data_IF_201562350808
#
_entry.id   IF_201562350808
#
_cell.length_a   1.000
_cell.length_b   1.000
_cell.length_c   1.000
_cell.angle_alpha   90.00
_cell.angle_beta   90.00
_cell.angle_gamma   90.00
#
_symmetry.space_group_name_H-M   'P 1'
#
loop_
_entity.id
_entity.type
_entity.pdbx_description
1 polymer ?
#
# COMPACT_ATOMS: atom_id res chain seq x y z
N UNK A 1 -1.96 7.38 46.49
CA UNK A 1 -1.63 7.49 44.91
C UNK A 1 -1.98 5.80 44.94
N UNK A 2 -2.79 5.39 44.41
CA UNK A 2 -2.14 4.12 43.47
C UNK A 2 -1.43 4.06 42.08
N UNK A 3 -0.34 3.61 42.32
CA UNK A 3 0.67 3.80 41.01
C UNK A 3 0.34 2.49 40.53
N UNK A 4 0.72 3.11 38.96
CA UNK A 4 0.58 1.65 37.99
C UNK A 4 1.05 0.82 38.80
N UNK A 5 0.16 -0.65 38.54
CA UNK A 5 0.71 -2.33 38.57
C UNK A 5 0.86 -2.40 36.97
N UNK A 6 2.00 -3.07 36.94
CA UNK A 6 2.11 -3.48 36.02
C UNK A 6 1.74 -5.31 36.12
N UNK A 7 1.35 -5.96 35.11
CA UNK A 7 0.79 -7.37 35.64
C UNK A 7 1.09 -7.67 34.00
N UNK A 8 1.78 -9.16 34.19
CA UNK A 8 2.41 -10.23 33.14
C UNK A 8 0.80 -10.32 31.87
N UNK A 9 0.93 -10.32 30.53
CA UNK A 9 0.30 -10.12 29.76
C UNK A 9 -0.27 -11.04 29.70
N UNK A 10 -1.76 -11.02 29.58
CA UNK A 10 -3.02 -12.09 29.74
C UNK A 10 -3.20 -12.15 28.27
N UNK A 11 -3.06 -12.88 27.89
CA UNK A 11 -3.64 -12.49 25.91
C UNK A 11 -5.18 -13.09 26.19
N UNK A 12 -5.60 -11.81 26.07
CA UNK A 12 -7.10 -11.31 25.65
C UNK A 12 -7.63 -12.94 24.85
N UNK A 13 -8.16 -13.33 24.62
CA UNK A 13 -8.88 -14.50 24.02
C UNK A 13 -8.23 -15.03 22.95
N UNK A 14 -7.46 -16.26 23.58
CA UNK A 14 -7.19 -17.04 22.41
C UNK A 14 -8.01 -17.72 21.72
N UNK A 15 -7.90 -17.77 20.01
CA UNK A 15 -8.84 -18.24 19.27
C UNK A 15 -9.70 -19.21 19.91
N UNK A 16 -10.76 -19.18 19.81
CA UNK A 16 -11.89 -19.68 20.23
C UNK A 16 -12.20 -20.75 19.64
N UNK A 17 -11.43 -21.70 18.08
CA UNK A 17 -11.27 -22.24 17.10
C UNK A 17 -12.51 -21.87 16.45
N UNK A 18 -12.44 -22.34 14.87
CA UNK A 18 -12.93 -22.23 14.02
C UNK A 18 -12.44 -21.44 13.01
N UNK A 19 -13.21 -21.64 11.43
CA UNK A 19 -12.43 -21.38 10.44
C UNK A 19 -11.87 -20.00 10.39
N UNK A 20 -12.82 -18.86 11.00
CA UNK A 20 -12.23 -17.57 10.69
C UNK A 20 -11.10 -16.90 10.87
N UNK A 21 -10.95 -17.30 12.21
CA UNK A 21 -9.82 -17.19 13.13
C UNK A 21 -7.87 -18.06 12.40
N UNK A 22 -8.78 -19.23 12.32
CA UNK A 22 -7.55 -19.96 11.13
C UNK A 22 -7.26 -19.42 10.42
N UNK A 23 -7.70 -19.38 9.32
CA UNK A 23 -8.17 -18.38 7.89
C UNK A 23 -7.29 -17.50 8.34
N UNK A 24 -7.54 -16.36 9.33
CA UNK A 24 -6.93 -15.46 9.53
C UNK A 24 -5.15 -15.31 9.81
N UNK A 25 -4.81 -16.41 10.72
CA UNK A 25 -3.55 -16.26 11.29
C UNK A 25 -2.83 -17.42 9.95
N UNK A 26 -3.52 -18.22 9.34
CA UNK A 26 -2.84 -18.94 8.34
C UNK A 26 -2.75 -18.18 6.95
N UNK A 27 -3.56 -16.82 6.57
CA UNK A 27 -3.44 -15.89 6.02
C UNK A 27 -1.98 -15.00 6.35
N UNK A 28 -1.76 -14.84 7.48
CA UNK A 28 -0.26 -14.25 8.08
C UNK A 28 0.49 -15.05 8.14
N UNK A 29 0.48 -16.36 8.05
CA UNK A 29 1.63 -17.46 7.59
C UNK A 29 2.09 -17.56 6.06
N UNK A 30 0.97 -17.38 5.59
CA UNK A 30 1.54 -17.22 3.93
C UNK A 30 2.24 -16.38 3.62
N UNK A 31 2.48 -15.17 4.10
CA UNK A 31 2.95 -13.86 3.75
C UNK A 31 4.64 -14.26 4.16
N UNK A 32 4.98 -14.82 4.98
CA UNK A 32 5.61 -15.15 5.98
C UNK A 32 6.62 -16.41 5.13
N UNK A 33 6.16 -17.28 4.44
CA UNK A 33 6.13 -18.64 4.00
C UNK A 33 6.47 -18.40 2.05
N UNK A 34 6.14 -17.08 2.02
CA UNK A 34 6.26 -16.24 0.34
C UNK A 34 5.46 -17.44 -0.28
N UNK A 35 4.03 -17.32 0.55
CA UNK A 35 2.99 -18.35 -0.15
C UNK A 35 2.90 -19.86 -0.52
N UNK A 36 3.98 -20.56 0.02
CA UNK A 36 4.16 -22.35 0.02
C UNK A 36 3.12 -22.59 1.31
N UNK A 37 1.57 -22.64 0.90
CA UNK A 37 0.71 -23.66 1.23
C UNK A 37 1.22 -24.57 2.27
N UNK A 38 2.39 -25.48 2.18
CA UNK A 38 2.28 -26.49 2.69
C UNK A 38 2.84 -26.06 4.13
N UNK A 39 4.14 -25.25 4.14
CA UNK A 39 5.00 -24.50 5.24
C UNK A 39 4.22 -24.00 6.14
N UNK A 40 3.46 -23.14 5.50
CA UNK A 40 2.03 -22.73 6.02
C UNK A 40 1.38 -23.35 6.99
N UNK A 41 0.94 -24.14 6.29
CA UNK A 41 -0.12 -25.34 7.14
C UNK A 41 0.77 -25.97 8.05
N UNK A 42 2.32 -26.19 8.16
CA UNK A 42 3.05 -27.01 9.18
C UNK A 42 2.97 -26.08 9.88
N UNK A 43 3.95 -24.74 9.77
CA UNK A 43 3.76 -23.74 10.89
C UNK A 43 2.56 -23.98 11.62
N UNK A 44 1.04 -23.81 11.04
CA UNK A 44 0.19 -23.64 11.99
C UNK A 44 -0.34 -24.82 13.18
N UNK A 45 -0.01 -25.90 12.01
CA UNK A 45 -0.16 -27.19 13.51
C UNK A 45 1.00 -26.90 14.44
N UNK A 46 2.36 -26.94 13.66
CA UNK A 46 3.13 -26.45 15.34
C UNK A 46 2.76 -25.45 16.41
N UNK A 47 2.41 -24.42 15.70
CA UNK A 47 1.27 -23.13 16.81
C UNK A 47 0.02 -24.06 17.59
N UNK A 48 -0.83 -24.63 16.89
CA UNK A 48 -1.70 -25.40 17.76
C UNK A 48 -1.64 -26.27 18.76
N UNK A 49 -0.14 -27.23 18.27
CA UNK A 49 0.41 -27.90 19.52
C UNK A 49 0.87 -27.07 20.46
N UNK A 50 1.40 -26.00 20.51
CA UNK A 50 1.86 -24.85 21.50
C UNK A 50 0.58 -24.33 22.36
N UNK A 51 -0.05 -23.54 21.47
CA UNK A 51 -1.12 -22.61 21.55
C UNK A 51 -2.33 -23.20 21.96
N UNK A 52 -2.99 -24.22 21.62
CA UNK A 52 -4.13 -25.31 21.45
C UNK A 52 -5.46 -24.23 20.74
N UNK A 53 -4.81 -23.93 19.70
CA UNK A 53 -6.00 -22.86 19.00
C UNK A 53 -6.71 -23.75 18.29
N UNK A 54 -7.29 -24.92 18.64
CA UNK A 54 -8.31 -25.97 18.15
C UNK A 54 -8.76 -26.46 19.45
N UNK A 55 -10.27 -27.24 18.56
CA UNK A 55 -10.68 -27.90 19.85
C UNK A 55 -10.86 -29.28 19.73
N UNK A 56 -11.90 -30.03 20.38
CA UNK A 56 -12.37 -31.32 20.10
C UNK A 56 -13.14 -31.07 19.16
N UNK A 57 -14.15 -30.32 18.72
CA UNK A 57 -14.88 -30.09 17.75
C UNK A 57 -14.35 -29.68 16.16
N UNK A 58 -13.29 -29.20 16.07
CA UNK A 58 -12.78 -28.77 15.09
C UNK A 58 -11.21 -28.27 15.02
N UNK A 59 -10.66 -29.39 14.85
CA UNK A 59 -9.20 -29.46 14.02
C UNK A 59 -8.20 -28.54 13.07
N UNK A 60 -7.06 -29.24 12.76
CA UNK A 60 -6.46 -28.34 11.71
C UNK A 60 -7.18 -29.84 10.71
N UNK A 61 -7.41 -30.75 10.57
CA UNK A 61 -7.48 -31.51 9.44
C UNK A 61 -9.19 -30.95 8.90
N UNK A 62 -9.87 -30.68 9.89
CA UNK A 62 -11.10 -30.27 9.65
C UNK A 62 -11.08 -28.56 8.90
N UNK A 63 -9.84 -27.74 9.37
CA UNK A 63 -9.62 -26.59 8.66
C UNK A 63 -9.14 -26.37 7.02
N UNK A 64 -8.34 -27.77 6.97
CA UNK A 64 -7.63 -28.10 5.44
C UNK A 64 -9.09 -28.57 4.65
N UNK A 65 -9.72 -29.18 5.08
CA UNK A 65 -10.99 -29.81 4.07
C UNK A 65 -11.83 -28.80 4.25
N UNK A 66 -11.80 -27.96 4.87
CA UNK A 66 -12.75 -26.51 4.34
C UNK A 66 -11.95 -25.79 4.05
N UNK A 67 -10.87 -25.86 3.70
CA UNK A 67 -10.04 -24.50 2.69
C UNK A 67 -9.86 -25.50 1.20
N UNK A 68 -10.27 -26.63 1.09
CA UNK A 68 -10.76 -27.12 -0.11
C UNK A 68 -12.08 -26.99 -0.91
N UNK A 69 -13.09 -26.95 0.63
CA UNK A 69 -14.42 -27.24 0.14
C UNK A 69 -14.87 -25.80 0.16
N UNK A 70 -14.07 -24.47 0.35
CA UNK A 70 -14.33 -23.57 0.38
C UNK A 70 -13.35 -22.55 -0.74
N UNK A 71 -12.83 -23.44 -1.51
CA UNK A 71 -12.26 -22.88 -2.94
C UNK A 71 -11.10 -22.28 -2.33
N UNK A 72 -9.94 -22.43 -1.48
CA UNK A 72 -8.92 -21.41 -0.76
C UNK A 72 -7.57 -22.38 -1.06
N UNK A 73 -7.95 -23.51 -1.46
CA UNK A 73 -6.66 -24.46 -1.67
C UNK A 73 -7.13 -25.11 -2.63
N UNK A 74 -6.60 -26.07 -3.46
CA UNK A 74 -6.37 -26.79 -4.17
C UNK A 74 -5.26 -28.20 -3.91
N UNK A 75 -5.62 -29.21 -3.96
CA UNK A 75 -4.07 -30.38 -4.43
C UNK A 75 -4.20 -30.94 -5.64
N UNK A 76 -2.67 -30.39 -5.71
CA UNK A 76 -2.33 -31.55 -7.05
C UNK A 76 -2.46 -32.73 -7.26
N UNK A 77 -3.03 -33.63 -7.55
CA UNK A 77 -3.65 -35.04 -7.62
C UNK A 77 -2.51 -35.84 -8.13
N UNK A 78 -0.90 -35.03 -8.95
CA UNK A 78 -0.42 -36.00 -9.14
C UNK A 78 0.80 -35.95 -7.82
N UNK A 79 0.96 -34.66 -7.74
CA UNK A 79 2.21 -34.47 -6.60
C UNK A 79 1.64 -34.65 -4.82
N UNK A 80 0.53 -34.63 -4.81
CA UNK A 80 -0.10 -34.15 -3.16
C UNK A 80 0.25 -32.54 -3.27
N UNK A 81 0.46 -31.75 -3.46
CA UNK A 81 1.02 -30.22 -3.06
C UNK A 81 0.07 -29.49 -3.23
N UNK A 82 -0.18 -29.07 -1.82
CA UNK A 82 -1.12 -27.74 -1.31
C UNK A 82 -0.92 -26.18 -2.53
N UNK A 83 -1.45 -26.45 -3.27
CA UNK A 83 -1.58 -25.05 -3.81
C UNK A 83 -2.95 -23.81 -3.31
N UNK A 84 -2.27 -22.33 -2.72
CA UNK A 84 -3.11 -21.47 -2.88
C UNK A 84 -3.94 -21.01 -4.14
N UNK A 85 -4.84 -20.62 -4.17
CA UNK A 85 -5.96 -20.15 -5.33
C UNK A 85 -5.82 -18.94 -5.52
N UNK A 86 -6.50 -17.95 -6.63
CA UNK A 86 -6.45 -16.64 -6.41
C UNK A 86 -7.76 -15.81 -5.70
N UNK A 87 -8.53 -16.97 -4.84
CA UNK A 87 -9.28 -16.49 -4.18
C UNK A 87 -8.33 -16.16 -2.34
N UNK A 88 -7.58 -16.70 -2.15
CA UNK A 88 -6.88 -16.88 -1.16
C UNK A 88 -5.84 -15.74 -1.48
N UNK A 89 -5.28 -15.62 -2.44
CA UNK A 89 -4.14 -13.99 -3.10
C UNK A 89 -5.46 -12.98 -2.81
N UNK A 90 -6.56 -13.13 -3.04
CA UNK A 90 -7.55 -11.78 -2.58
C UNK A 90 -7.85 -11.82 -1.27
N UNK A 91 -8.07 -12.92 -0.83
CA UNK A 91 -8.42 -12.74 0.97
C UNK A 91 -6.74 -12.24 1.20
N UNK A 92 -5.73 -12.60 1.22
CA UNK A 92 -4.64 -11.88 1.76
C UNK A 92 -4.62 -10.56 1.61
N UNK A 93 -4.67 -10.15 0.02
CA UNK A 93 -4.52 -8.64 -0.32
C UNK A 93 -5.75 -8.22 0.62
N UNK A 94 -6.72 -8.57 0.83
CA UNK A 94 -7.66 -7.54 1.71
C UNK A 94 -7.24 -7.61 2.62
N UNK A 95 -7.08 -8.86 3.28
CA UNK A 95 -6.93 -8.75 5.17
C UNK A 95 -5.75 -7.59 5.08
N UNK A 96 -4.79 -7.31 4.28
CA UNK A 96 -3.56 -6.38 4.40
C UNK A 96 -3.83 -4.79 4.55
N UNK A 97 -5.05 -5.20 3.31
CA UNK A 97 -5.61 -3.50 3.27
C UNK A 97 -6.44 -3.69 4.50
N UNK A 98 -7.00 -4.19 5.37
CA UNK A 98 -7.98 -3.98 6.54
C UNK A 98 -7.37 -3.95 7.14
N UNK A 99 -5.81 -4.47 7.46
CA UNK A 99 -5.03 -4.06 8.85
C UNK A 99 -4.66 -3.29 8.64
N UNK A 100 -3.98 -2.65 8.08
CA UNK A 100 -3.44 -0.98 7.32
C UNK A 100 -4.41 0.05 7.94
N UNK A 101 -5.41 0.29 7.18
CA UNK A 101 -7.00 1.49 7.24
C UNK A 101 -7.41 0.86 8.87
N UNK A 102 -7.51 -0.29 9.29
CA UNK A 102 -7.75 -0.54 10.31
C UNK A 102 -6.93 0.05 11.97
N UNK A 103 -5.76 0.19 11.26
CA UNK A 103 -4.94 0.59 12.56
C UNK A 103 -4.67 2.25 12.36
N UNK A 104 -4.85 2.72 10.78
CA UNK A 104 -5.11 4.22 10.58
C UNK A 104 -6.53 4.59 11.05
N UNK A 105 -7.68 4.12 11.02
CA UNK A 105 -9.01 4.76 11.76
C UNK A 105 -8.48 4.68 13.09
N UNK A 106 -7.63 3.63 13.73
CA UNK A 106 -7.60 3.71 15.54
C UNK A 106 -7.06 5.15 15.93
N UNK A 107 -5.65 5.18 14.37
CA UNK A 107 -4.85 6.66 14.87
C UNK A 107 -5.42 8.04 14.47
N UNK A 108 -6.27 7.75 13.43
CA UNK A 108 -6.78 9.18 13.26
C UNK A 108 -7.88 9.82 14.68
N UNK A 109 -7.19 10.96 14.86
CA UNK A 109 -7.92 11.81 15.78
C UNK A 109 -8.02 13.26 14.61
N UNK A 110 -9.33 13.49 14.13
CA UNK A 110 -9.66 14.63 13.22
C UNK A 110 -9.94 14.32 11.92
N UNK A 111 -10.86 14.24 11.59
CA UNK A 111 -11.56 14.72 9.87
C UNK A 111 -10.64 15.81 9.54
N UNK A 112 -9.88 15.82 8.89
CA UNK A 112 -9.45 17.26 8.09
C UNK A 112 -10.09 16.77 7.01
N UNK A 113 -10.80 17.85 7.33
CA UNK A 113 -12.16 18.56 5.98
C UNK A 113 -10.87 19.67 5.07
N UNK A 114 -10.82 19.22 4.21
CA UNK A 114 -10.08 19.87 3.41
C UNK A 114 -10.97 20.84 2.50
N UNK A 115 -10.79 22.34 2.97
CA UNK A 115 -11.35 23.33 1.68
C UNK A 115 -11.36 24.00 1.24
N UNK A 116 -10.83 22.57 0.17
CA UNK A 116 -10.76 23.30 -1.69
C UNK A 116 -11.53 22.15 -2.33
N UNK A 117 -13.02 22.35 -2.70
CA UNK A 117 -13.70 21.86 -3.57
C UNK A 117 -13.29 22.39 -5.19
N UNK A 118 -13.08 21.01 -6.16
CA UNK A 118 -12.66 21.58 -7.50
C UNK A 118 -13.92 21.02 -8.21
N UNK A 119 -13.22 22.19 -9.39
CA UNK A 119 -14.72 21.81 -10.32
C UNK A 119 -14.01 20.03 -10.98
N UNK A 120 -14.92 19.21 -10.60
CA UNK A 120 -14.40 17.77 -11.10
C UNK A 120 -16.20 17.21 -11.54
N UNK A 121 -15.72 15.79 -12.05
CA UNK A 121 -16.94 15.31 -12.51
C UNK A 121 -17.58 14.67 -12.29
N UNK A 122 -17.39 13.37 -10.86
CA UNK A 122 -18.05 12.73 -9.89
C UNK A 122 -18.14 13.39 -8.83
N UNK A 123 -19.58 13.22 -8.05
CA UNK A 123 -20.59 13.94 -7.56
C UNK A 123 -19.95 13.67 -6.20
N UNK A 124 -19.42 14.56 -4.98
CA UNK A 124 -19.70 13.42 -3.44
C UNK A 124 -20.76 13.97 -2.81
N UNK A 125 -20.47 12.62 -2.21
CA UNK A 125 -21.59 12.55 -0.86
C UNK A 125 -22.13 13.79 -0.31
N UNK A 126 -20.55 14.48 0.34
CA UNK A 126 -20.72 16.12 0.87
C UNK A 126 -21.16 17.29 0.17
N UNK A 127 -22.33 17.82 0.96
CA UNK A 127 -23.29 18.53 0.33
C UNK A 127 -22.62 20.31 1.31
N UNK A 128 -22.72 21.28 0.64
CA UNK A 128 -22.70 22.85 1.04
C UNK A 128 -23.84 23.21 0.75
N UNK A 129 -23.70 24.42 1.60
CA UNK A 129 -24.69 26.44 0.69
C UNK A 129 -24.00 26.35 -0.60
N UNK A 130 -25.03 26.68 -1.33
CA UNK A 130 -24.21 27.50 -2.45
C UNK A 130 -23.82 28.47 -2.21
N UNK A 131 -22.46 28.57 -3.00
CA UNK A 131 -21.99 30.17 -2.91
C UNK A 131 -21.92 30.89 -4.56
N UNK A 132 -22.25 32.07 -4.60
CA UNK A 132 -21.79 32.85 -5.73
C UNK A 132 -20.43 32.48 -6.49
N UNK A 133 -20.77 31.86 -7.55
CA UNK A 133 -19.92 31.32 -8.75
C UNK A 133 -19.55 29.77 -8.91
N UNK A 134 -20.11 29.14 -7.98
CA UNK A 134 -20.82 27.72 -8.17
C UNK A 134 -21.46 27.61 -9.34
N UNK A 135 -21.26 26.39 -10.03
CA UNK A 135 -21.85 26.08 -11.47
C UNK A 135 -22.86 25.16 -11.37
N UNK A 136 -23.91 25.84 -11.87
CA UNK A 136 -25.51 25.48 -11.67
C UNK A 136 -25.83 23.88 -12.02
N UNK A 137 -24.88 22.90 -12.61
CA UNK A 137 -24.77 21.93 -12.71
C UNK A 137 -24.43 21.09 -11.51
N UNK A 138 -23.89 21.48 -10.63
CA UNK A 138 -23.79 21.05 -9.39
C UNK A 138 -24.89 21.23 -8.28
N UNK A 139 -26.08 22.37 -8.63
CA UNK A 139 -26.94 22.04 -7.79
C UNK A 139 -27.75 20.84 -7.37
N UNK A 140 -27.85 20.78 -6.11
CA UNK A 140 -28.82 19.21 -6.02
C UNK A 140 -30.42 19.66 -5.79
N UNK A 141 -30.69 19.37 -6.79
CA UNK A 141 -32.27 20.72 -6.84
C UNK A 141 -33.47 19.54 -5.54
N UNK A 142 -32.89 18.52 -5.59
CA UNK A 142 -34.05 17.65 -4.87
C UNK A 142 -33.81 17.69 -3.22
N UNK A 143 -32.31 17.87 -2.77
CA UNK A 143 -32.07 18.72 -1.74
C UNK A 143 -32.12 20.62 -1.09
N UNK A 144 -32.40 21.12 -2.25
CA UNK A 144 -32.25 22.42 -2.16
C UNK A 144 -34.03 22.42 -2.11
N UNK A 145 -34.90 21.55 -2.97
CA UNK A 145 -36.95 21.77 -2.85
C UNK A 145 -36.66 21.59 -1.45
N UNK A 146 -36.20 20.45 -0.96
CA UNK A 146 -36.77 20.00 0.81
C UNK A 146 -36.04 21.11 1.58
N UNK A 147 -35.16 21.86 1.56
CA UNK A 147 -34.59 23.15 2.27
C UNK A 147 -35.78 24.49 2.40
N UNK A 148 -35.88 24.53 0.66
CA UNK A 148 -36.80 25.72 0.91
C UNK A 148 -38.65 25.25 1.50
N UNK A 149 -38.66 24.15 1.48
CA UNK A 149 -39.74 23.66 2.20
C UNK A 149 -39.91 23.68 3.49
N UNK A 150 -38.67 23.22 4.31
CA UNK A 150 -38.44 23.67 5.56
C UNK A 150 -38.67 24.93 6.12
N UNK A 151 -37.54 25.84 5.46
CA UNK A 151 -37.58 27.31 5.73
C UNK A 151 -39.06 28.06 5.23
N UNK A 152 -39.57 27.85 4.39
CA UNK A 152 -40.77 28.29 3.84
C UNK A 152 -42.15 28.07 3.73
N UNK A 153 -41.97 26.85 4.60
CA UNK A 153 -43.39 25.70 4.45
C UNK A 153 -44.06 25.56 3.01
N UNK A 154 -44.93 24.59 2.99
CA UNK A 154 -45.45 23.55 2.20
C UNK A 154 -46.91 24.84 1.38
N UNK A 155 -47.30 25.79 1.68
CA UNK A 155 -48.21 26.36 0.82
C UNK A 155 -47.88 27.37 0.14
N UNK A 156 -46.91 28.49 0.25
CA UNK A 156 -46.49 28.84 -0.94
C UNK A 156 -44.84 28.05 -1.45
N UNK A 157 -44.57 27.60 -2.53
CA UNK A 157 -43.58 27.48 -2.70
C UNK A 157 -42.78 28.77 -3.56
N UNK A 158 -41.72 28.89 -2.21
CA UNK A 158 -40.63 30.41 -2.33
C UNK A 158 -39.40 29.01 -2.24
N UNK A 159 -38.42 29.59 -2.94
CA UNK A 159 -37.16 29.19 -3.03
C UNK A 159 -36.38 30.57 -3.13
N UNK A 160 -34.98 30.43 -2.39
CA UNK A 160 -34.07 31.79 -2.46
C UNK A 160 -32.82 30.89 -2.19
N UNK A 161 -32.26 32.18 -2.61
CA UNK A 161 -30.36 31.32 -2.55
C UNK A 161 -29.97 30.78 -1.62
N UNK A 162 -30.62 30.62 -0.11
CA UNK A 162 -29.85 30.05 1.00
C UNK A 162 -30.55 28.66 1.29
N UNK A 163 -31.81 28.48 0.09
CA UNK A 163 -32.45 27.12 0.58
C UNK A 163 -31.17 26.35 -0.97
N UNK A 164 -30.11 26.72 -1.39
CA UNK A 164 -29.67 26.09 -2.66
C UNK A 164 -28.89 25.09 -1.91
N UNK A 165 -28.55 24.02 -2.14
CA UNK A 165 -27.10 23.31 -2.01
C UNK A 165 -26.73 22.74 -3.10
N UNK A 166 -25.28 22.81 -2.75
CA UNK A 166 -24.42 22.38 -3.85
C UNK A 166 -23.58 20.96 -3.78
N UNK A 167 -23.46 19.57 -4.77
CA UNK A 167 -22.88 18.72 -4.45
C UNK A 167 -21.43 18.62 -4.55
N UNK A 168 -20.42 19.10 -3.60
CA UNK A 168 -19.29 19.07 -3.60
C UNK A 168 -18.50 17.83 -4.74
N UNK A 169 -18.11 18.40 -5.86
CA UNK A 169 -17.32 17.45 -6.73
C UNK A 169 -15.78 17.50 -6.71
N UNK A 170 -15.58 16.23 -5.81
CA UNK A 170 -14.42 15.58 -6.23
C UNK A 170 -13.38 15.77 -7.28
N UNK A 171 -12.48 16.48 -7.74
CA UNK A 171 -11.60 16.28 -8.81
C UNK A 171 -10.14 14.89 -8.63
N UNK A 172 -11.52 13.89 -9.29
CA UNK A 172 -10.32 12.63 -9.28
C UNK A 172 -9.47 12.70 -10.68
N UNK A 173 -8.29 13.60 -10.14
CA UNK A 173 -7.36 13.42 -11.50
C UNK A 173 -6.57 12.11 -11.12
N UNK A 174 -6.85 11.29 -12.51
CA UNK A 174 -6.46 10.34 -12.72
C UNK A 174 -4.62 10.18 -12.80
N UNK A 175 -3.96 9.45 -11.75
CA UNK A 175 -2.84 9.04 -11.70
C UNK A 175 -2.53 7.64 -11.82
N UNK A 176 -0.71 7.80 -12.01
CA UNK A 176 -0.15 6.66 -12.79
C UNK A 176 0.93 6.63 -11.92
N UNK A 177 1.07 5.27 -10.84
CA UNK A 177 1.59 4.95 -9.79
C UNK A 177 2.72 3.62 -10.19
N UNK A 178 4.26 3.63 -10.10
CA UNK A 178 5.18 2.84 -10.09
C UNK A 178 5.35 2.61 -8.69
N UNK A 179 5.01 1.04 -8.17
CA UNK A 179 6.20 1.08 -6.81
C UNK A 179 6.79 0.50 -7.14
N UNK A 180 8.43 0.19 -6.56
CA UNK A 180 9.45 0.00 -5.95
C UNK A 180 9.81 -0.89 -5.37
N UNK A 181 10.02 -2.18 -5.35
CA UNK A 181 10.13 -2.81 -3.93
C UNK A 181 11.56 -3.40 -4.09
N UNK A 182 12.16 -3.01 -3.50
CA UNK A 182 13.79 -3.69 -3.01
C UNK A 182 13.79 -5.27 -3.02
N UNK A 183 14.46 -5.66 -3.67
CA UNK A 183 14.51 -7.34 -2.96
C UNK A 183 16.03 -8.05 -2.85
N UNK A 184 17.06 -6.64 -2.94
CA UNK A 184 18.53 -7.23 -2.41
C UNK A 184 18.52 -8.14 -1.09
N UNK A 185 19.59 -8.13 -0.88
CA UNK A 185 19.86 -9.30 0.44
C UNK A 185 20.07 -8.25 1.80
N UNK A 186 20.03 -6.66 1.62
CA UNK A 186 20.03 -5.88 2.61
C UNK A 186 18.54 -6.10 3.31
N UNK A 187 17.49 -6.49 2.83
CA UNK A 187 16.14 -6.50 3.15
C UNK A 187 16.01 -7.28 4.26
N UNK A 188 16.84 -8.56 4.21
CA UNK A 188 16.80 -9.31 5.68
C UNK A 188 17.97 -9.33 5.70
N UNK A 189 18.99 -8.17 6.30
CA UNK A 189 20.18 -8.73 7.22
C UNK A 189 19.93 -8.29 8.58
N UNK A 190 20.68 -8.39 9.42
CA UNK A 190 20.88 -8.36 10.49
C UNK A 190 19.17 -9.07 11.40
N UNK A 191 18.79 -9.77 10.83
CA UNK A 191 18.07 -10.57 11.55
C UNK A 191 16.43 -9.97 11.64
N UNK A 192 16.25 -8.89 10.71
CA UNK A 192 14.86 -8.07 10.33
C UNK A 192 14.58 -8.11 9.24
N UNK A 193 13.45 -8.64 9.18
CA UNK A 193 12.59 -9.00 7.85
C UNK A 193 11.55 -7.84 7.70
N UNK A 194 12.06 -7.21 6.24
CA UNK A 194 11.61 -5.91 6.04
C UNK A 194 10.76 -6.29 4.42
N UNK A 195 11.08 -7.34 4.01
CA UNK A 195 10.84 -7.33 2.72
C UNK A 195 8.86 -7.97 3.08
N UNK A 196 8.45 -8.54 4.02
CA UNK A 196 6.97 -9.20 4.65
C UNK A 196 6.37 -8.03 4.92
N UNK A 197 7.19 -6.96 5.61
CA UNK A 197 6.35 -5.24 5.53
C UNK A 197 5.97 -4.74 4.05
N UNK A 198 7.08 -5.08 3.51
CA UNK A 198 6.98 -3.96 2.21
C UNK A 198 6.11 -5.00 0.83
N UNK A 199 6.02 -6.29 1.13
CA UNK A 199 5.22 -7.07 0.41
C UNK A 199 3.33 -6.91 0.79
N UNK A 200 3.29 -6.27 2.21
CA UNK A 200 1.77 -6.24 2.75
C UNK A 200 1.78 -4.77 2.43
N UNK A 201 2.22 -3.81 2.58
CA UNK A 201 1.60 -2.51 1.99
C UNK A 201 1.40 -2.69 0.77
N UNK A 202 2.44 -3.20 -0.35
CA UNK A 202 2.09 -3.64 -1.86
C UNK A 202 0.85 -3.69 -2.16
N UNK A 203 0.51 -4.97 -1.45
CA UNK A 203 -0.91 -5.89 -1.84
C UNK A 203 -2.05 -4.59 -1.02
N UNK A 204 -1.81 -3.95 -0.02
CA UNK A 204 -2.71 -3.39 0.90
C UNK A 204 -2.91 -2.03 -1.07
N UNK A 205 -2.01 -1.19 -1.44
CA UNK A 205 -1.66 -0.39 -2.35
C UNK A 205 -2.43 -0.75 -3.40
N UNK A 206 -2.61 -1.67 -4.01
CA UNK A 206 -2.81 -2.73 -5.28
C UNK A 206 -4.33 -2.53 -4.78
N UNK A 207 -4.61 -3.46 -3.74
CA UNK A 207 -6.29 -3.78 -3.26
C UNK A 207 -6.95 -2.43 -3.32
N UNK A 208 -6.64 -1.48 -2.74
CA UNK A 208 -7.24 0.14 -2.46
C UNK A 208 -7.08 0.82 -4.35
N UNK A 209 -6.37 1.12 -4.59
CA UNK A 209 -6.17 1.63 -5.85
C UNK A 209 -7.23 0.09 -6.95
N UNK A 210 -7.46 -0.78 -6.67
CA UNK A 210 -8.45 -1.90 -7.23
C UNK A 210 -9.79 -1.58 -6.96
N UNK A 211 -10.58 -1.13 -5.62
CA UNK A 211 -11.21 -0.98 -4.89
C UNK A 211 -11.71 0.34 -5.38
N UNK A 212 -11.33 1.38 -4.98
CA UNK A 212 -11.83 2.60 -4.90
C UNK A 212 -11.15 3.15 -6.04
N UNK A 213 -10.14 3.31 -5.98
CA UNK A 213 -9.67 3.93 -7.85
C UNK A 213 -9.30 3.16 -8.71
N UNK A 214 -10.26 2.63 -9.24
CA UNK A 214 -9.79 1.48 -10.30
C UNK A 214 -9.64 1.88 -11.80
N UNK A 215 -9.81 3.78 -11.88
CA UNK A 215 -9.33 4.36 -13.07
C UNK A 215 -7.70 4.37 -12.67
N UNK A 216 -7.02 4.55 -11.84
CA UNK A 216 -6.11 4.92 -11.94
C UNK A 216 -5.11 3.42 -11.89
N UNK A 217 -3.56 3.36 -11.89
CA UNK A 217 -2.64 2.33 -12.79
C UNK A 217 -1.64 2.17 -12.05
N UNK A 218 -1.52 1.22 -11.62
CA UNK A 218 -0.40 0.52 -10.67
C UNK A 218 0.43 -0.34 -11.37
N UNK A 219 1.73 -0.14 -12.07
CA UNK A 219 2.53 -1.02 -12.29
C UNK A 219 3.35 -1.22 -10.83
N UNK A 220 3.89 -2.32 -10.57
CA UNK A 220 5.23 -2.78 -9.50
C UNK A 220 6.07 -3.38 -10.12
N UNK A 221 7.22 -2.71 -9.71
CA UNK A 221 8.72 -3.48 -10.19
C UNK A 221 9.52 -3.12 -9.00
N UNK A 222 9.86 -4.62 -9.54
CA UNK A 222 11.09 -5.02 -8.17
C UNK A 222 12.59 -4.32 -8.34
N UNK A 223 13.44 -4.47 -7.66
CA UNK A 223 15.01 -4.24 -8.07
C UNK A 223 15.81 -5.22 -7.26
N UNK A 224 17.20 -5.50 -7.63
CA UNK A 224 18.07 -5.98 -7.16
C UNK A 224 19.50 -5.88 -7.91
N UNK A 225 20.08 -6.67 -8.66
CA UNK A 225 21.51 -6.54 -9.65
C UNK A 225 20.57 -6.15 -10.68
N UNK A 226 19.53 -6.66 -11.11
CA UNK A 226 18.69 -5.83 -12.17
C UNK A 226 17.39 -5.07 -11.81
N UNK A 227 16.30 -4.57 -12.59
CA UNK A 227 14.86 -4.08 -12.39
C UNK A 227 13.81 -5.23 -13.78
N UNK A 228 12.87 -5.60 -13.06
CA UNK A 228 11.77 -5.88 -13.55
C UNK A 228 10.20 -6.00 -13.23
N UNK A 229 9.37 -6.07 -13.99
CA UNK A 229 7.83 -5.14 -13.54
C UNK A 229 7.33 -7.39 -13.24
N UNK A 230 6.74 -6.96 -12.14
CA UNK A 230 5.70 -8.14 -11.60
C UNK A 230 4.55 -7.86 -11.70
N UNK A 231 3.68 -8.48 -11.58
CA UNK A 231 2.05 -8.98 -11.45
C UNK A 231 1.68 -8.45 -10.24
N UNK A 232 0.38 -7.94 -9.49
CA UNK A 232 -0.05 -8.25 -8.53
C UNK A 232 0.04 -9.46 -7.59
N UNK A 233 -0.31 -10.44 -8.36
CA UNK A 233 -0.17 -11.99 -8.32
C UNK A 233 1.00 -12.64 -7.73
N UNK A 234 1.95 -11.53 -8.00
CA UNK A 234 3.00 -12.61 -7.76
C UNK A 234 4.32 -11.80 -6.19
N UNK A 235 3.25 -10.37 -5.87
CA UNK A 235 3.79 -9.93 -4.18
C UNK A 235 3.62 -11.34 -3.43
N UNK A 236 2.91 -11.83 -3.01
CA UNK A 236 2.97 -12.80 -2.06
C UNK A 236 4.18 -14.01 -2.07
N UNK A 237 4.66 -14.01 -3.07
CA UNK A 237 5.66 -14.76 -3.24
C UNK A 237 7.14 -14.37 -3.66
N UNK A 238 6.88 -12.80 -3.31
CA UNK A 238 8.14 -12.07 -3.79
C UNK A 238 9.02 -12.26 -2.58
N UNK A 239 10.61 -13.20 -3.29
CA UNK A 239 11.32 -13.43 -2.23
C UNK A 239 13.14 -12.07 -2.34
N UNK A 240 13.55 -12.13 -1.20
CA UNK A 240 15.03 -11.48 -1.39
C UNK A 240 16.34 -12.61 -2.03
N UNK A 241 16.75 -11.93 -2.82
CA UNK A 241 17.69 -13.06 -3.48
C UNK A 241 18.88 -12.39 -2.50
N UNK A 242 20.23 -13.22 -3.24
CA UNK A 242 21.38 -12.85 -2.69
C UNK A 242 22.16 -11.77 -4.25
N UNK A 243 21.53 -10.65 -3.79
CA UNK A 243 21.06 -9.23 -4.81
C UNK A 243 21.90 -8.57 -4.35
N UNK A 244 22.61 -7.68 -4.74
CA UNK A 244 22.75 -5.88 -4.32
C UNK A 244 21.62 -5.12 -4.89
N UNK A 245 21.52 -3.41 -4.71
CA UNK A 245 20.78 -2.86 -4.37
C UNK A 245 21.59 -1.95 -5.68
N UNK A 246 20.63 -2.07 -7.13
CA UNK A 246 20.68 -1.54 -8.34
C UNK A 246 19.40 -0.45 -8.29
N UNK A 247 19.21 0.42 -7.64
CA UNK A 247 18.55 1.79 -7.60
C UNK A 247 17.89 2.45 -8.89
N UNK A 248 19.33 2.62 -9.80
CA UNK A 248 19.48 3.23 -10.83
C UNK A 248 18.59 2.41 -12.39
N UNK A 249 18.97 1.30 -12.14
CA UNK A 249 17.51 0.51 -13.44
C UNK A 249 16.57 0.07 -12.72
N UNK A 250 16.07 0.45 -11.75
CA UNK A 250 14.49 0.47 -11.32
C UNK A 250 14.21 1.69 -11.42
N UNK A 251 15.11 3.05 -11.17
CA UNK A 251 14.19 3.84 -11.42
C UNK A 251 14.34 4.13 -13.20
N UNK A 252 14.76 3.81 -13.58
CA UNK A 252 15.00 4.25 -14.93
C UNK A 252 13.66 3.05 -15.70
N UNK A 253 13.30 2.08 -15.52
CA UNK A 253 12.36 1.21 -15.64
C UNK A 253 10.98 2.12 -15.49
N UNK A 254 11.12 2.27 -14.13
CA UNK A 254 9.71 2.88 -13.75
C UNK A 254 9.51 4.04 -14.53
N UNK A 255 10.43 4.93 -15.01
CA UNK A 255 10.47 6.17 -15.68
C UNK A 255 9.97 6.05 -17.02
N UNK A 256 10.16 5.37 -17.60
CA UNK A 256 9.85 4.25 -18.87
C UNK A 256 8.86 3.83 -18.98
N UNK A 257 7.74 2.69 -17.93
CA UNK A 257 6.39 2.83 -17.96
C UNK A 257 5.79 3.98 -17.60
N UNK A 258 6.51 4.76 -17.02
CA UNK A 258 5.67 5.82 -16.52
C UNK A 258 5.60 7.11 -17.92
N UNK A 259 6.33 7.43 -18.75
CA UNK A 259 6.51 7.58 -19.88
C UNK A 259 5.73 7.09 -21.19
N UNK A 260 4.90 6.43 -20.66
CA UNK A 260 4.09 5.41 -21.96
C UNK A 260 2.64 5.97 -21.48
N UNK A 261 2.46 6.32 -20.03
CA UNK A 261 0.80 6.59 -19.44
C UNK A 261 0.95 8.00 -19.88
N UNK A 262 -0.35 8.64 -20.51
CA UNK A 262 -1.13 9.45 -20.97
C UNK A 262 -1.51 10.46 -19.51
N UNK A 263 -1.33 9.94 -19.02
CA UNK A 263 -2.29 10.74 -17.81
C UNK A 263 -1.13 11.32 -17.26
N UNK A 264 -1.45 12.52 -16.66
CA UNK A 264 -0.45 14.00 -16.54
C UNK A 264 0.40 13.38 -15.30
N UNK A 265 -0.58 12.98 -14.10
CA UNK A 265 0.09 12.91 -12.76
C UNK A 265 0.45 11.44 -12.69
N UNK A 266 1.66 11.50 -12.63
CA UNK A 266 2.95 10.25 -12.27
C UNK A 266 3.20 10.57 -11.12
N UNK A 267 3.81 9.15 -10.70
CA UNK A 267 4.58 8.92 -9.17
C UNK A 267 5.14 7.78 -8.83
N UNK A 268 6.39 7.84 -8.82
CA UNK A 268 6.89 6.28 -8.06
C UNK A 268 6.86 6.60 -6.56
N UNK A 269 7.02 5.19 -6.19
CA UNK A 269 6.56 5.06 -4.98
C UNK A 269 7.91 3.99 -4.51
N UNK A 270 9.12 4.29 -3.70
CA UNK A 270 10.38 3.41 -3.56
C UNK A 270 10.04 2.75 -2.07
N UNK A 271 10.32 1.08 -2.04
CA UNK A 271 10.20 0.56 -0.62
C UNK A 271 11.76 0.17 -0.72
N UNK A 272 12.80 0.66 0.07
CA UNK A 272 13.95 0.28 0.17
C UNK A 272 14.79 0.50 2.08
N UNK A 273 15.58 -0.40 1.98
CA UNK A 273 16.63 -0.35 3.14
C UNK A 273 17.82 -0.03 2.48
N UNK A 274 18.15 0.05 1.87
CA UNK A 274 19.50 -0.16 1.08
C UNK A 274 20.34 0.88 0.78
N UNK A 275 21.62 1.27 0.71
CA UNK A 275 21.95 2.09 -0.38
C UNK A 275 22.23 1.23 -1.96
N UNK A 276 21.87 2.34 -3.08
CA UNK A 276 22.74 1.80 -3.99
C UNK A 276 24.17 1.07 -3.89
N UNK A 277 24.36 0.09 -4.70
CA UNK A 277 25.76 -0.81 -4.29
C UNK A 277 25.76 -1.50 -5.75
N UNK A 278 24.81 -1.13 -6.90
CA UNK A 278 24.97 -2.54 -7.61
C UNK A 278 25.04 -0.77 -9.18
N UNK A 279 25.44 -1.10 -10.35
CA UNK A 279 24.98 -0.67 -11.94
C UNK A 279 25.58 -1.73 -12.66
N UNK A 280 24.57 -1.95 -13.65
CA UNK A 280 25.18 -2.66 -15.40
C UNK A 280 25.48 -1.36 -16.09
N UNK A 281 26.78 -2.05 -16.61
CA UNK A 281 27.06 -1.16 -17.72
C UNK A 281 28.05 -1.94 -18.85
N UNK A 282 27.53 -1.90 -20.14
CA UNK A 282 28.01 -2.67 -20.70
C UNK A 282 28.18 -4.33 -20.98
N UNK A 283 26.72 -4.58 -20.11
CA UNK A 283 26.75 -5.96 -19.78
C UNK A 283 27.52 -6.58 -18.60
N UNK A 284 28.30 -6.22 -17.81
CA UNK A 284 28.96 -6.11 -16.59
C UNK A 284 28.57 -5.45 -15.43
N UNK A 285 28.13 -6.23 -13.94
CA UNK A 285 27.77 -5.52 -13.06
C UNK A 285 28.64 -5.14 -12.43
N UNK A 286 28.80 -3.94 -11.99
CA UNK A 286 29.39 -2.68 -11.40
C UNK A 286 28.85 -3.12 -9.85
N UNK A 287 29.61 -3.46 -8.78
CA UNK A 287 29.36 -3.63 -7.54
C UNK A 287 30.23 -3.23 -6.76
N UNK A 288 29.80 -2.77 -5.44
CA UNK A 288 30.22 -2.50 -4.27
C UNK A 288 29.59 -2.50 -2.98
N UNK A 289 29.62 -3.58 -2.23
CA UNK A 289 28.72 -3.85 -1.73
C UNK A 289 28.87 -2.91 -0.03
N UNK A 290 29.81 -2.35 -0.47
CA UNK A 290 30.27 -1.22 1.27
C UNK A 290 29.32 -0.10 1.19
N UNK A 291 28.62 -0.26 -0.10
CA UNK A 291 28.17 0.80 -0.61
C UNK A 291 28.68 2.34 -1.12
N UNK A 292 27.99 3.41 -0.90
CA UNK A 292 29.06 5.12 -0.77
C UNK A 292 29.92 5.22 -1.84
N UNK A 293 29.93 4.42 -2.76
CA UNK A 293 30.50 4.36 -4.34
C UNK A 293 29.91 5.39 -5.04
N UNK A 294 30.67 6.39 -5.32
CA UNK A 294 30.90 7.85 -5.81
C UNK A 294 30.04 7.29 -7.36
N UNK A 295 30.50 6.46 -7.85
CA UNK A 295 29.80 6.17 -9.34
C UNK A 295 28.71 5.47 -9.10
N UNK A 296 27.99 4.78 -8.45
CA UNK A 296 26.78 4.26 -8.51
C UNK A 296 26.11 5.49 -7.82
N UNK A 297 26.36 5.91 -6.67
CA UNK A 297 25.42 7.08 -6.37
C UNK A 297 24.98 8.06 -7.09
N UNK A 298 26.28 8.69 -8.35
CA UNK A 298 26.16 10.04 -8.60
C UNK A 298 25.10 9.45 -10.21
N UNK A 299 25.10 8.20 -10.30
CA UNK A 299 24.58 7.70 -11.66
C UNK A 299 22.90 7.51 -11.19
N UNK A 300 22.35 7.06 -9.93
CA UNK A 300 21.41 7.46 -8.93
C UNK A 300 20.87 8.70 -8.97
N UNK A 301 21.33 9.46 -8.31
CA UNK A 301 21.29 11.01 -8.43
C UNK A 301 21.11 11.50 -9.78
N UNK A 302 21.70 11.29 -10.53
CA UNK A 302 21.32 11.90 -12.14
C UNK A 302 20.68 11.59 -12.37
N UNK A 303 19.72 10.19 -11.80
CA UNK A 303 18.01 9.17 -12.62
C UNK A 303 17.26 10.12 -11.55
N UNK A 304 17.25 10.61 -10.32
CA UNK A 304 17.13 11.42 -10.08
C UNK A 304 16.27 12.69 -10.18
N UNK A 305 17.32 13.20 -10.80
CA UNK A 305 17.37 14.68 -11.49
C UNK A 305 16.46 14.31 -12.54
N UNK A 306 16.77 13.48 -13.52
CA UNK A 306 16.29 13.35 -14.74
C UNK A 306 14.26 12.88 -14.46
N UNK A 307 13.60 12.05 -13.51
CA UNK A 307 12.76 12.30 -12.89
C UNK A 307 12.16 13.44 -12.81
N UNK A 308 12.75 14.03 -11.82
CA UNK A 308 12.74 15.65 -11.35
C UNK A 308 11.81 16.33 -12.93
N UNK A 309 12.80 16.46 -13.87
CA UNK A 309 12.61 17.04 -15.30
C UNK A 309 11.00 16.59 -15.72
N UNK A 310 11.20 15.13 -15.59
CA UNK A 310 9.66 14.34 -15.95
C UNK A 310 8.50 14.95 -15.30
N UNK A 311 8.78 15.50 -14.12
CA UNK A 311 7.86 15.77 -13.26
C UNK A 311 6.99 14.30 -12.68
N UNK A 312 7.96 13.53 -12.26
CA UNK A 312 7.98 12.18 -11.81
C UNK A 312 7.88 12.38 -10.69
N UNK A 313 7.67 12.92 -8.62
CA UNK A 313 7.99 12.42 -7.78
C UNK A 313 8.42 11.60 -7.35
N UNK A 314 9.32 11.23 -6.54
CA UNK A 314 9.65 9.91 -5.92
C UNK A 314 9.35 10.46 -4.72
N UNK A 315 8.32 9.53 -4.00
CA UNK A 315 8.15 8.72 -2.41
C UNK A 315 9.62 7.91 -2.15
N UNK A 316 10.14 7.86 -1.54
CA UNK A 316 10.91 6.84 -0.80
C UNK A 316 10.50 6.57 0.86
N UNK A 317 10.16 5.54 0.89
CA UNK A 317 10.30 4.69 2.01
C UNK A 317 11.20 4.29 2.39
N UNK A 318 12.05 4.33 3.59
CA UNK A 318 13.05 4.06 3.85
C UNK A 318 12.73 2.94 5.28
N UNK A 319 13.22 1.66 5.11
CA UNK A 319 13.00 0.60 6.71
C UNK A 319 14.29 0.57 7.33
N UNK A 320 15.12 1.49 7.22
CA UNK A 320 16.40 1.74 8.44
C UNK A 320 16.61 2.64 9.36
N UNK A 321 17.67 2.46 10.08
CA UNK A 321 18.12 3.74 11.40
C UNK A 321 19.78 4.04 10.70
N UNK A 322 20.50 3.23 9.92
CA UNK A 322 21.90 3.93 8.87
C UNK A 322 21.47 4.98 8.58
N UNK A 323 22.56 5.87 9.44
CA UNK A 323 22.72 7.91 9.50
C UNK A 323 23.15 8.01 8.05
N UNK A 324 23.89 6.99 7.12
CA UNK A 324 24.47 7.37 6.01
C UNK A 324 23.37 7.24 5.20
N UNK A 325 22.49 6.41 4.80
CA UNK A 325 21.36 5.83 3.93
C UNK A 325 20.16 6.93 4.51
N UNK A 326 20.37 7.45 5.48
CA UNK A 326 19.55 8.90 5.80
C UNK A 326 20.41 10.18 4.87
N UNK A 327 21.24 10.10 4.86
CA UNK A 327 22.31 11.33 4.39
C UNK A 327 22.30 11.14 2.59
N UNK A 328 22.11 9.67 2.00
CA UNK A 328 21.60 9.68 0.73
C UNK A 328 20.38 10.39 0.23
N UNK A 329 19.67 9.63 1.19
CA UNK A 329 17.91 9.17 0.59
C UNK A 329 17.67 11.03 0.82
N UNK A 330 18.00 11.83 2.39
CA UNK A 330 17.84 13.06 1.83
C UNK A 330 18.23 13.81 0.57
N UNK A 331 19.42 13.71 0.57
CA UNK A 331 20.43 14.32 -1.01
C UNK A 331 19.44 14.06 -2.29
N UNK A 332 19.20 12.65 -2.47
CA UNK A 332 18.18 12.33 -3.03
C UNK A 332 16.54 12.43 -3.40
N UNK A 333 15.79 13.09 -2.09
CA UNK A 333 14.91 13.62 -2.24
C UNK A 333 14.94 15.15 -2.33
N UNK A 334 16.24 15.84 -2.46
CA UNK A 334 16.11 17.10 -2.68
C UNK A 334 16.53 17.11 -4.16
N UNK A 335 17.35 16.30 -4.48
CA UNK A 335 17.51 16.41 -6.10
C UNK A 335 16.31 15.81 -7.10
N UNK A 336 15.21 14.99 -6.28
CA UNK A 336 14.09 14.95 -7.13
C UNK A 336 13.04 15.94 -6.83
N UNK A 337 13.11 16.46 -6.01
CA UNK A 337 11.57 17.44 -5.34
C UNK A 337 10.74 16.89 -4.33
N UNK A 338 11.21 15.16 -4.06
CA UNK A 338 9.84 14.55 -3.27
C UNK A 338 9.93 14.36 -2.25
N UNK A 339 10.02 13.23 -1.50
CA UNK A 339 9.67 13.20 0.14
C UNK A 339 10.13 12.07 0.16
N UNK A 340 10.58 11.86 1.63
CA UNK A 340 11.04 10.69 2.09
C UNK A 340 10.78 10.04 3.55
N UNK A 341 10.33 9.14 3.69
CA UNK A 341 9.43 8.49 5.42
C UNK A 341 10.45 8.00 5.56
N UNK A 342 11.22 8.13 7.06
CA UNK A 342 11.81 7.12 7.89
C UNK A 342 11.42 6.59 8.73
N UNK A 343 10.62 5.43 8.76
CA UNK A 343 9.51 4.61 9.23
C UNK A 343 10.16 3.44 10.26
N UNK A 344 9.86 2.91 10.70
CA UNK A 344 9.59 1.56 11.99
C UNK A 344 8.86 0.56 10.71
N UNK A 345 9.19 -0.84 11.04
CA UNK A 345 8.12 -2.09 10.15
C UNK A 345 6.81 -1.53 10.26
N UNK A 346 6.47 -1.22 11.54
CA UNK A 346 4.99 -1.24 11.70
C UNK A 346 4.18 0.54 10.97
N UNK A 347 5.37 1.42 10.60
CA UNK A 347 4.04 2.74 10.13
C UNK A 347 4.24 2.80 8.24
N UNK A 348 4.92 1.68 7.99
CA UNK A 348 5.29 1.87 6.53
C UNK A 348 4.05 2.10 5.83
N UNK A 349 2.33 1.27 6.18
CA UNK A 349 1.39 1.40 5.54
C UNK A 349 0.97 2.79 5.34
N UNK A 350 0.55 3.92 6.71
CA UNK A 350 -0.01 4.45 7.26
C UNK A 350 0.05 5.82 6.00
N UNK A 351 1.69 6.09 5.84
CA UNK A 351 2.58 7.02 5.30
C UNK A 351 2.36 7.30 4.03
N UNK A 352 2.35 5.41 2.93
CA UNK A 352 2.38 4.85 1.79
C UNK A 352 1.07 5.79 1.05
N UNK A 353 0.12 5.85 2.14
CA UNK A 353 -1.55 5.94 2.07
C UNK A 353 -1.93 7.09 2.14
N UNK A 354 -1.40 8.01 2.72
CA UNK A 354 -1.30 9.37 2.88
C UNK A 354 -1.14 9.87 1.91
N UNK A 355 0.37 9.60 1.26
CA UNK A 355 1.11 10.13 0.51
C UNK A 355 -0.13 9.98 -1.01
N UNK A 356 -0.25 8.42 -0.97
CA UNK A 356 -1.21 8.15 -2.35
C UNK A 356 -2.52 9.39 -2.11
N UNK A 357 -3.32 9.50 -1.56
CA UNK A 357 -3.91 10.35 -1.05
C UNK A 357 -3.91 11.41 -1.35
N UNK A 358 -3.13 12.10 -0.93
CA UNK A 358 -2.35 13.58 -0.59
C UNK A 358 -1.85 13.70 -2.49
N UNK A 359 -1.50 13.30 -2.91
CA UNK A 359 -1.04 13.43 -4.06
C UNK A 359 -1.51 13.68 -5.56
N UNK A 360 -3.11 12.73 -5.00
CA UNK A 360 -3.80 13.08 -5.45
C UNK A 360 -4.84 14.24 -5.44
N UNK A 361 -4.61 14.70 -4.99
CA UNK A 361 -5.82 16.14 -4.48
C UNK A 361 -4.51 17.22 -5.13
N UNK A 362 -3.32 16.88 -4.82
CA UNK A 362 -2.49 18.44 -4.63
C UNK A 362 -2.07 19.22 -6.45
N UNK A 363 -2.65 18.32 -7.80
CA UNK A 363 -2.28 18.64 -8.90
C UNK A 363 -3.31 19.33 -9.41
N UNK A 364 -3.57 20.58 -9.16
CA UNK A 364 -4.77 21.48 -9.35
C UNK A 364 -3.73 22.51 -9.59
N UNK A 365 -3.42 23.20 -10.98
CA UNK A 365 -2.89 24.44 -11.63
C UNK A 365 -3.45 24.46 -12.83
#
# INVERSE_FOLDING_TARGET
MRGFRFSDYKPGDAPKGGFDELLKLFSELLNYTAGDAAEALSWLNELDKQYKLTNNDYGIGNFIDDLKDKGYLTEDNQSGEFKITAKTEQTIRKSALDEIFGKLKKSGRGNHNSNQSGIGEEKNADRREYSFGDSLDQIDMTASIQNAQINHGIGDFTLTDRDLEVEEKDFKTLTSTVLMIDISHSMILYGEDRITPAKKVAMALAELIKTKYPKDTLDIVVFGNDAWPISVKDLPYLQVGPYHTNTYAGLELAADLLRRRKTHNKQIFMITDGKPTCLKENGKYYKNSMGLDRKVINKTLNMAAQCKRLKIPITTFMIAKDPYLQQFVRQFTEINGGRAFYSSLNGLGEYIFEDYIKNRRKTVK
#
